data_IF_953437596567
#
_entry.id   IF_953437596567
#
_cell.length_a   1.000
_cell.length_b   1.000
_cell.length_c   1.000
_cell.angle_alpha   90.00
_cell.angle_beta   90.00
_cell.angle_gamma   90.00
#
_symmetry.space_group_name_H-M   'P 1'
#
loop_
_entity.id
_entity.type
_entity.pdbx_description
1 polymer ?
#
# COMPACT_ATOMS: atom_id res chain seq x y z
N UNK A 1 -20.37 -45.10 50.56
CA UNK A 1 -18.63 -45.31 49.77
C UNK A 1 -19.07 -44.74 48.11
N UNK A 2 -19.01 -43.69 47.92
CA UNK A 2 -19.46 -42.96 46.35
C UNK A 2 -18.10 -42.43 46.07
N UNK A 3 -17.76 -42.84 44.93
CA UNK A 3 -16.33 -42.64 44.32
C UNK A 3 -16.39 -41.10 43.66
N UNK A 4 -15.82 -40.22 44.37
CA UNK A 4 -15.52 -38.37 43.45
C UNK A 4 -14.69 -38.85 41.91
N UNK A 5 -14.09 -39.39 41.33
CA UNK A 5 -13.23 -39.79 40.31
C UNK A 5 -13.64 -39.00 39.15
N UNK A 6 -14.73 -38.30 38.44
CA UNK A 6 -15.38 -38.43 37.19
C UNK A 6 -16.13 -36.92 37.08
N UNK A 7 -14.87 -35.69 37.18
CA UNK A 7 -15.65 -34.60 37.21
C UNK A 7 -14.57 -33.44 36.30
N UNK A 8 -13.26 -33.71 36.03
CA UNK A 8 -12.20 -33.25 35.01
C UNK A 8 -11.54 -32.89 34.19
N UNK A 9 -12.15 -34.05 32.95
CA UNK A 9 -11.92 -34.19 31.73
C UNK A 9 -12.40 -33.19 30.84
N UNK A 10 -13.44 -32.40 30.85
CA UNK A 10 -13.97 -31.76 29.89
C UNK A 10 -13.75 -30.37 29.58
N UNK A 11 -12.94 -29.43 31.24
CA UNK A 11 -12.80 -28.22 31.37
C UNK A 11 -11.05 -27.70 30.11
N UNK A 12 -10.38 -29.22 29.78
CA UNK A 12 -9.22 -28.64 29.44
C UNK A 12 -9.35 -28.80 27.79
N UNK A 13 -10.50 -29.50 27.43
CA UNK A 13 -10.65 -29.88 25.78
C UNK A 13 -11.08 -28.27 25.19
N UNK A 14 -12.03 -27.80 26.14
CA UNK A 14 -12.62 -26.01 25.56
C UNK A 14 -11.31 -25.10 25.56
N UNK A 15 -9.95 -24.99 26.27
CA UNK A 15 -9.26 -24.46 26.35
C UNK A 15 -8.28 -24.87 25.25
N UNK A 16 -7.85 -25.78 24.69
CA UNK A 16 -7.11 -26.52 23.53
C UNK A 16 -8.23 -25.51 22.27
N UNK A 17 -8.57 -25.82 22.12
CA UNK A 17 -9.93 -25.33 20.83
C UNK A 17 -10.13 -23.88 20.38
N UNK A 18 -10.15 -23.32 21.84
CA UNK A 18 -9.57 -21.60 21.47
C UNK A 18 -8.14 -21.35 21.08
N UNK A 19 -7.21 -21.92 21.49
CA UNK A 19 -5.72 -21.62 21.07
C UNK A 19 -5.42 -21.86 19.62
N UNK A 20 -6.31 -22.78 18.64
CA UNK A 20 -6.07 -23.16 17.63
C UNK A 20 -6.60 -21.79 16.79
N UNK A 21 -7.67 -21.19 17.19
CA UNK A 21 -8.62 -19.97 16.02
C UNK A 21 -7.78 -18.75 15.94
N UNK A 22 -7.12 -18.23 17.46
CA UNK A 22 -6.12 -17.38 17.32
C UNK A 22 -4.95 -17.17 16.64
N UNK A 23 -4.82 -18.37 16.06
CA UNK A 23 -3.07 -18.21 15.02
C UNK A 23 -3.68 -18.26 13.11
N UNK A 24 -4.90 -18.16 12.98
CA UNK A 24 -5.16 -17.62 11.66
C UNK A 24 -5.26 -16.15 11.30
N UNK A 25 -5.46 -15.06 12.63
CA UNK A 25 -5.59 -13.96 12.39
C UNK A 25 -4.26 -12.90 12.25
N UNK A 26 -3.05 -13.65 12.00
CA UNK A 26 -1.82 -13.20 12.10
C UNK A 26 -1.03 -12.92 10.71
N UNK A 27 -2.24 -13.81 9.59
CA UNK A 27 -1.39 -13.37 8.19
C UNK A 27 -2.80 -11.97 7.55
N UNK A 28 -1.38 -10.91 7.25
CA UNK A 28 -1.75 -9.98 6.40
C UNK A 28 -3.18 -10.02 5.54
N UNK A 29 -4.51 -9.37 5.87
CA UNK A 29 -5.10 -9.83 4.45
C UNK A 29 -4.86 -9.44 3.18
N UNK A 30 -5.43 -10.17 2.38
CA UNK A 30 -5.00 -10.39 1.29
C UNK A 30 -5.08 -8.80 0.08
N UNK A 31 -6.19 -7.78 0.46
CA UNK A 31 -6.16 -6.34 0.93
C UNK A 31 -4.34 -5.77 1.20
N UNK A 32 -4.27 -6.44 2.25
CA UNK A 32 -2.65 -5.07 2.59
C UNK A 32 -1.66 -5.28 2.12
N UNK A 33 -1.63 -6.88 1.38
CA UNK A 33 -0.18 -7.35 0.29
C UNK A 33 -0.51 -6.70 -0.52
N UNK A 34 -1.77 -6.57 -1.34
CA UNK A 34 -1.70 -5.95 -2.71
C UNK A 34 -1.76 -4.45 -2.41
N UNK A 35 -2.46 -4.27 -1.24
CA UNK A 35 -1.76 -2.32 -0.94
C UNK A 35 -0.16 -2.45 -1.00
N UNK A 36 0.38 -3.03 -0.20
CA UNK A 36 2.39 -3.23 0.03
C UNK A 36 2.61 -3.53 -1.45
N UNK A 37 2.12 -4.29 -2.41
CA UNK A 37 2.64 -3.72 -3.98
C UNK A 37 2.39 -2.86 -4.72
N UNK A 38 1.79 -2.12 -4.14
CA UNK A 38 1.18 -1.12 -4.77
C UNK A 38 1.88 0.53 -4.48
N UNK A 39 2.32 0.15 -3.26
CA UNK A 39 2.83 1.20 -2.04
C UNK A 39 4.31 0.62 -2.60
N UNK A 40 4.95 -0.25 -3.09
CA UNK A 40 6.47 -0.57 -3.83
C UNK A 40 6.10 -0.42 -5.27
N UNK A 41 5.35 -0.56 -5.87
CA UNK A 41 5.55 0.08 -7.16
C UNK A 41 5.77 1.54 -7.17
N UNK A 42 4.92 2.27 -6.46
CA UNK A 42 4.64 3.35 -6.27
C UNK A 42 6.05 4.23 -5.91
N UNK A 43 6.98 3.75 -5.24
CA UNK A 43 7.93 4.07 -4.91
C UNK A 43 9.16 4.36 -6.05
N UNK A 44 9.09 3.18 -6.76
CA UNK A 44 9.87 3.05 -8.00
C UNK A 44 9.91 4.06 -9.02
N UNK A 45 8.65 4.41 -9.40
CA UNK A 45 8.01 5.75 -9.96
C UNK A 45 8.66 6.98 -9.76
N UNK A 46 8.74 7.18 -8.14
CA UNK A 46 8.48 8.79 -7.75
C UNK A 46 10.25 9.02 -7.16
N UNK A 47 10.78 10.00 -7.95
CA UNK A 47 12.32 10.57 -7.96
C UNK A 47 12.60 10.56 -6.74
N UNK A 48 13.74 10.08 -6.04
CA UNK A 48 14.22 10.40 -5.03
C UNK A 48 12.89 9.70 -3.80
N UNK A 49 12.16 8.98 -3.89
CA UNK A 49 11.53 8.11 -2.83
C UNK A 49 11.82 7.71 -1.45
N UNK A 50 13.15 7.03 -1.59
CA UNK A 50 13.84 6.46 -0.17
C UNK A 50 13.87 7.56 0.40
N UNK A 51 13.93 8.42 0.55
CA UNK A 51 13.68 9.49 1.73
C UNK A 51 12.67 9.52 2.33
N UNK A 52 11.43 9.08 1.65
CA UNK A 52 10.34 8.99 2.10
C UNK A 52 9.95 8.09 3.13
N UNK A 53 9.84 8.55 4.77
CA UNK A 53 9.61 8.04 5.64
C UNK A 53 8.06 7.87 5.78
N UNK A 54 7.49 6.23 5.58
CA UNK A 54 5.91 6.47 5.73
C UNK A 54 5.44 6.62 4.58
N UNK A 55 4.04 6.49 4.62
CA UNK A 55 2.81 6.19 3.13
C UNK A 55 2.95 7.83 3.20
N UNK A 56 2.75 8.73 4.01
CA UNK A 56 1.55 9.91 3.69
C UNK A 56 2.87 10.70 3.11
N UNK A 57 4.33 10.58 3.68
CA UNK A 57 5.33 11.57 2.99
C UNK A 57 5.46 11.27 1.47
N UNK A 58 4.88 10.00 0.76
CA UNK A 58 5.63 9.38 -0.28
C UNK A 58 4.14 9.81 -0.70
N UNK A 59 2.81 9.95 -0.33
CA UNK A 59 1.90 10.55 -1.22
C UNK A 59 2.16 11.80 -1.52
N UNK A 60 2.44 12.56 -0.35
CA UNK A 60 2.64 13.85 -0.99
C UNK A 60 3.50 14.38 -1.81
N UNK A 61 4.60 13.23 -1.91
CA UNK A 61 6.04 13.81 -2.75
C UNK A 61 5.42 13.19 -4.25
N UNK A 62 3.99 11.95 -4.12
CA UNK A 62 3.89 11.91 -5.18
C UNK A 62 2.67 12.68 -6.05
N UNK A 63 1.82 13.88 -4.86
CA UNK A 63 1.43 14.89 -6.21
C UNK A 63 1.72 15.63 -6.48
N UNK A 64 3.39 16.13 -5.59
CA UNK A 64 4.12 17.09 -6.39
C UNK A 64 4.95 16.77 -7.56
N UNK A 65 4.93 15.57 -7.44
CA UNK A 65 5.72 15.33 -9.17
C UNK A 65 4.76 14.50 -10.17
N UNK A 66 3.58 14.67 -9.36
CA UNK A 66 2.09 14.46 -10.65
C UNK A 66 1.99 15.72 -11.36
N UNK A 67 2.05 17.19 -9.97
CA UNK A 67 1.83 18.31 -10.53
C UNK A 67 2.83 18.63 -11.36
N UNK A 68 4.51 18.23 -11.01
CA UNK A 68 5.62 18.97 -11.74
C UNK A 68 5.52 18.00 -13.02
N UNK A 69 5.07 17.13 -13.35
CA UNK A 69 5.24 16.59 -14.57
C UNK A 69 3.92 17.02 -15.59
N UNK A 70 3.10 17.16 -14.81
CA UNK A 70 1.78 17.94 -15.47
C UNK A 70 2.02 19.40 -16.33
N UNK A 71 2.53 20.13 -15.14
CA UNK A 71 3.15 21.23 -15.66
C UNK A 71 4.48 21.27 -16.79
N UNK A 72 5.33 20.69 -16.75
CA UNK A 72 6.41 19.87 -17.57
C UNK A 72 5.45 19.56 -19.39
N UNK A 73 4.67 18.89 -19.35
CA UNK A 73 3.76 18.80 -20.42
C UNK A 73 3.24 19.51 -20.88
N UNK A 74 2.79 20.55 -20.35
CA UNK A 74 2.01 21.67 -20.56
C UNK A 74 3.13 23.06 -21.46
N UNK A 75 4.34 22.75 -20.58
CA UNK A 75 5.03 23.79 -21.43
C UNK A 75 5.66 23.11 -22.53
N UNK A 76 6.23 22.01 -22.76
CA UNK A 76 6.52 21.12 -23.87
C UNK A 76 5.41 21.21 -25.38
N UNK A 77 3.92 21.40 -24.46
CA UNK A 77 3.26 21.56 -25.66
C UNK A 77 2.91 22.81 -26.51
N UNK A 78 3.03 24.06 -25.24
CA UNK A 78 3.35 25.20 -25.84
C UNK A 78 4.20 25.62 -26.35
N UNK A 79 5.63 24.87 -26.51
CA UNK A 79 6.70 24.94 -27.62
C UNK A 79 6.71 24.25 -28.48
N UNK A 80 6.13 23.29 -28.61
CA UNK A 80 5.30 22.57 -29.94
C UNK A 80 4.29 23.58 -30.30
N UNK A 81 3.63 24.44 -30.19
CA UNK A 81 2.54 24.93 -30.95
C UNK A 81 3.25 26.36 -31.11
N UNK A 82 4.14 26.65 -30.54
CA UNK A 82 4.91 28.08 -30.90
C UNK A 82 5.74 27.24 -32.51
N UNK A 83 6.38 26.22 -32.20
CA UNK A 83 7.28 25.73 -33.09
C UNK A 83 6.50 25.60 -34.43
N UNK A 84 5.47 24.71 -34.17
CA UNK A 84 4.32 24.39 -35.71
C UNK A 84 3.86 25.63 -35.83
N UNK A 85 3.53 26.80 -35.01
CA UNK A 85 2.86 28.23 -35.84
C UNK A 85 3.80 28.86 -36.31
N UNK A 86 4.84 28.68 -36.12
CA UNK A 86 6.19 29.22 -36.39
C UNK A 86 6.38 28.72 -38.04
N UNK A 87 6.20 27.67 -38.40
CA UNK A 87 6.69 26.46 -39.28
C UNK A 87 5.66 26.67 -40.23
N UNK A 88 4.98 26.56 -40.11
CA UNK A 88 3.72 27.12 -41.26
C UNK A 88 3.34 28.35 -41.66
N UNK A 89 3.65 29.33 -41.99
CA UNK A 89 3.58 31.00 -41.76
C UNK A 89 5.25 31.73 -42.27
N UNK A 90 5.95 31.14 -42.69
CA UNK A 90 6.35 32.20 -44.33
C UNK A 90 8.18 31.85 -44.79
#
# INVERSE_FOLDING_TARGET
>A
MENPEILHSSRMSIKMKNKLKRRRSSLPSSRAVAAGRRVKTLKELIPSSHECVGADALFTKTADYILLLQLKVQVMQTMIDLLSSNSDGH
#
